data_IF_717619333765
#
_entry.id   IF_717619333765
#
_cell.length_a   1.000
_cell.length_b   1.000
_cell.length_c   1.000
_cell.angle_alpha   90.00
_cell.angle_beta   90.00
_cell.angle_gamma   90.00
#
_symmetry.space_group_name_H-M   'P 1'
#
loop_
_entity.id
_entity.type
_entity.pdbx_description
1 polymer ?
#
# COMPACT_ATOMS: atom_id res chain seq x y z
N UNK A 1 11.08 7.00 25.39
CA UNK A 1 9.57 7.11 24.50
C UNK A 1 9.41 7.71 23.59
N UNK A 2 9.19 6.99 22.05
CA UNK A 2 9.21 7.96 21.04
C UNK A 2 7.84 7.95 21.14
N UNK A 3 7.61 9.35 20.35
CA UNK A 3 6.57 10.25 20.13
C UNK A 3 6.04 10.24 18.34
N UNK A 4 4.70 10.09 18.15
CA UNK A 4 4.23 10.06 16.64
C UNK A 4 2.83 11.04 16.65
N UNK A 5 3.50 11.65 15.43
CA UNK A 5 2.00 12.48 15.11
C UNK A 5 1.85 11.61 14.07
N UNK A 6 0.57 11.35 13.44
CA UNK A 6 0.00 11.00 12.60
C UNK A 6 -1.28 11.57 11.43
N UNK A 7 -0.98 12.15 10.47
CA UNK A 7 -1.59 13.36 10.22
C UNK A 7 -2.65 12.53 9.28
N UNK A 8 -3.76 12.46 8.69
CA UNK A 8 -4.95 11.77 8.27
C UNK A 8 -5.18 10.47 8.82
N UNK A 9 -5.36 10.71 10.39
CA UNK A 9 -5.36 9.46 12.15
C UNK A 9 -6.75 9.33 11.55
N UNK A 10 -7.96 9.71 10.90
CA UNK A 10 -8.98 9.05 11.24
C UNK A 10 -9.48 8.55 9.34
N UNK A 11 -8.57 8.59 8.73
CA UNK A 11 -8.70 8.36 7.20
C UNK A 11 -8.99 7.00 7.10
N UNK A 12 -9.06 6.26 5.76
CA UNK A 12 -9.21 4.70 5.56
C UNK A 12 -7.78 3.88 6.70
N UNK A 13 -6.38 4.28 5.87
CA UNK A 13 -5.32 3.89 6.15
C UNK A 13 -5.08 4.23 7.60
N UNK A 14 -5.65 5.22 8.00
CA UNK A 14 -5.29 6.29 9.39
C UNK A 14 -5.61 5.38 10.29
N UNK A 15 -6.68 5.15 10.23
CA UNK A 15 -7.48 4.39 11.60
C UNK A 15 -7.30 3.07 11.59
N UNK A 16 -6.47 2.55 11.04
CA UNK A 16 -5.87 1.04 11.07
C UNK A 16 -4.50 0.99 11.62
N UNK A 17 -3.68 2.30 11.44
CA UNK A 17 -2.57 2.95 12.31
C UNK A 17 -2.66 3.06 13.45
N UNK A 18 -3.96 4.28 13.86
CA UNK A 18 -4.27 4.59 15.04
C UNK A 18 -4.64 3.25 16.01
N UNK A 19 -5.55 2.23 15.66
CA UNK A 19 -5.58 1.49 16.25
C UNK A 19 -4.47 0.38 16.41
N UNK A 20 -3.50 0.43 16.02
CA UNK A 20 -2.47 -0.46 16.15
C UNK A 20 -1.57 0.59 17.53
N UNK A 21 -0.77 2.04 17.05
CA UNK A 21 -0.69 2.85 17.85
C UNK A 21 -1.27 3.43 19.20
N UNK A 22 -2.51 2.62 19.70
CA UNK A 22 -3.08 2.59 21.05
C UNK A 22 -2.64 1.57 21.48
N UNK A 23 -2.32 0.55 20.77
CA UNK A 23 -1.75 -0.83 21.61
C UNK A 23 -0.05 -0.90 21.67
N UNK A 24 0.43 -0.14 21.02
CA UNK A 24 1.65 0.17 21.36
C UNK A 24 2.35 1.01 22.48
N UNK A 25 3.71 1.05 23.05
CA UNK A 25 4.08 1.84 24.04
C UNK A 25 4.48 3.60 23.28
N UNK A 26 4.10 3.29 22.08
CA UNK A 26 4.24 5.06 21.48
C UNK A 26 3.33 6.00 22.22
N UNK A 27 4.00 7.69 22.40
CA UNK A 27 3.07 8.60 22.80
C UNK A 27 2.50 9.10 21.05
N UNK A 28 1.30 8.90 20.78
CA UNK A 28 0.88 9.10 19.71
C UNK A 28 -0.25 10.58 19.71
N UNK A 29 -0.11 11.32 18.74
CA UNK A 29 -0.70 12.45 18.71
C UNK A 29 -1.35 12.48 17.63
N UNK A 30 -2.76 12.24 16.78
CA UNK A 30 -3.65 12.19 16.11
C UNK A 30 -4.31 13.57 15.17
N UNK A 31 -3.83 13.94 14.02
CA UNK A 31 -4.12 15.11 13.22
C UNK A 31 -5.10 14.45 12.59
N UNK A 32 -6.12 14.97 12.89
CA UNK A 32 -7.38 14.98 11.09
C UNK A 32 -8.24 16.58 11.39
N UNK A 33 -8.33 16.82 9.99
CA UNK A 33 -9.06 17.98 9.82
C UNK A 33 -10.46 17.79 9.00
N UNK A 34 -10.48 16.70 8.20
CA UNK A 34 -11.80 15.83 7.45
C UNK A 34 -12.94 15.71 8.11
N UNK A 35 -13.69 15.95 8.37
CA UNK A 35 -15.09 15.68 8.58
C UNK A 35 -15.90 14.35 9.30
N UNK A 36 -15.40 13.39 8.50
CA UNK A 36 -15.75 12.12 8.40
C UNK A 36 -14.51 11.34 9.30
N UNK A 37 -13.23 11.80 8.80
CA UNK A 37 -11.76 11.34 9.56
C UNK A 37 -12.46 11.94 11.27
N UNK A 38 -12.64 12.58 11.32
CA UNK A 38 -12.80 13.29 13.00
C UNK A 38 -13.80 12.46 13.24
N UNK A 39 -14.88 11.96 12.84
CA UNK A 39 -15.98 11.37 12.96
C UNK A 39 -15.54 10.03 13.36
N UNK A 40 -14.92 9.70 12.78
CA UNK A 40 -14.12 8.32 12.90
C UNK A 40 -12.99 8.33 13.69
N UNK A 41 -12.33 9.03 14.49
CA UNK A 41 -11.70 9.34 16.28
C UNK A 41 -12.88 9.50 17.28
N UNK A 42 -13.94 10.17 16.88
CA UNK A 42 -14.44 10.30 18.17
C UNK A 42 -15.18 9.19 17.95
N UNK A 43 -15.57 8.31 17.54
CA UNK A 43 -16.25 6.99 17.58
C UNK A 43 -14.40 5.80 18.38
N UNK A 44 -13.62 6.07 18.47
CA UNK A 44 -12.27 5.89 19.08
C UNK A 44 -12.01 6.19 20.32
N UNK A 45 -13.04 6.85 20.56
CA UNK A 45 -12.54 8.03 21.65
C UNK A 45 -11.21 8.79 21.74
N UNK A 46 -10.99 9.38 20.61
CA UNK A 46 -9.99 10.21 20.45
C UNK A 46 -10.38 11.58 20.03
N UNK A 47 -9.93 12.26 21.14
CA UNK A 47 -10.01 13.85 20.74
C UNK A 47 -8.68 14.15 19.82
N UNK A 48 -8.48 14.75 18.94
CA UNK A 48 -7.81 15.52 17.82
C UNK A 48 -6.56 16.37 18.60
N UNK A 49 -5.38 16.41 18.18
CA UNK A 49 -4.30 17.11 18.42
C UNK A 49 -3.96 18.10 16.82
N UNK A 50 -4.16 19.40 17.33
CA UNK A 50 -3.26 19.93 16.28
C UNK A 50 -2.17 19.78 15.92
N UNK A 51 -1.90 20.19 14.43
CA UNK A 51 -0.82 20.56 13.70
C UNK A 51 0.77 21.07 14.36
N UNK A 52 0.29 21.69 15.38
CA UNK A 52 1.59 22.78 15.70
C UNK A 52 1.66 21.78 16.90
N UNK A 53 0.88 21.18 18.12
CA UNK A 53 1.19 21.09 18.81
C UNK A 53 1.78 18.98 18.89
N UNK A 54 1.36 18.57 17.95
CA UNK A 54 1.97 17.60 17.31
C UNK A 54 3.57 17.40 16.85
N UNK A 55 3.64 18.71 15.60
CA UNK A 55 4.97 18.89 15.39
C UNK A 55 5.92 19.23 16.30
N UNK A 56 5.03 20.17 16.98
CA UNK A 56 6.53 20.10 17.99
C UNK A 56 7.23 19.11 19.55
N UNK A 57 6.46 18.25 19.42
CA UNK A 57 6.83 17.18 20.07
C UNK A 57 6.83 16.02 19.16
N UNK A 58 6.63 15.32 18.20
CA UNK A 58 6.94 14.59 17.78
C UNK A 58 8.25 14.16 17.19
N UNK A 59 8.86 12.73 17.16
CA UNK A 59 10.07 12.07 16.48
C UNK A 59 9.88 11.88 15.49
N UNK A 60 8.71 10.85 14.94
CA UNK A 60 8.46 10.56 14.05
C UNK A 60 6.92 11.42 13.07
N UNK A 61 7.18 11.84 12.02
CA UNK A 61 5.52 11.52 11.67
C UNK A 61 5.25 11.43 10.42
N UNK A 62 3.97 10.66 10.74
CA UNK A 62 3.33 9.67 9.36
C UNK A 62 2.22 10.62 8.58
N UNK A 63 2.36 10.68 7.27
CA UNK A 63 1.37 11.25 6.50
C UNK A 63 0.47 10.29 5.85
N UNK A 64 -0.43 9.99 6.30
CA UNK A 64 -1.57 8.74 6.18
C UNK A 64 -2.45 9.76 5.48
N UNK A 65 -2.15 10.22 3.76
CA UNK A 65 -2.98 11.09 3.56
C UNK A 65 -3.32 11.06 2.25
N UNK A 66 -4.19 11.38 1.43
CA UNK A 66 -4.12 10.53 -0.27
C UNK A 66 -2.49 11.12 -0.98
N UNK A 67 -2.40 10.27 -2.05
CA UNK A 67 -0.87 11.16 -2.94
C UNK A 67 -1.33 12.30 -2.91
N UNK A 68 -2.08 12.59 -3.85
CA UNK A 68 -2.50 14.08 -4.61
C UNK A 68 -2.66 15.31 -3.51
N UNK A 69 -2.11 15.20 -2.15
CA UNK A 69 -2.04 15.99 -0.88
C UNK A 69 -0.61 15.91 -0.50
N UNK A 70 0.08 15.21 -0.82
CA UNK A 70 1.36 15.05 -0.23
C UNK A 70 2.28 16.13 -0.24
N UNK A 71 2.64 16.48 -1.62
CA UNK A 71 3.20 17.66 -1.70
C UNK A 71 2.75 18.74 -1.25
N UNK A 72 1.68 19.46 -1.20
CA UNK A 72 0.88 20.60 -0.67
C UNK A 72 1.27 20.39 0.58
N UNK A 73 1.09 19.34 1.19
CA UNK A 73 1.04 18.85 3.06
C UNK A 73 2.42 18.95 3.48
N UNK A 74 3.35 18.70 2.54
CA UNK A 74 5.02 17.99 2.96
C UNK A 74 5.37 19.72 3.27
N UNK A 75 5.05 20.42 1.80
CA UNK A 75 5.58 21.48 1.81
C UNK A 75 5.51 22.75 2.94
N UNK A 76 3.96 22.17 3.67
CA UNK A 76 3.35 23.37 4.77
C UNK A 76 3.74 22.48 5.99
N UNK A 77 4.26 21.54 6.08
CA UNK A 77 4.68 20.70 7.38
C UNK A 77 5.81 20.78 7.55
N UNK A 78 6.91 20.52 6.61
CA UNK A 78 8.64 20.22 6.80
C UNK A 78 8.98 21.63 7.29
N UNK A 79 8.64 22.05 6.88
CA UNK A 79 9.30 23.82 7.22
C UNK A 79 9.47 24.26 8.73
N UNK A 80 8.20 23.39 9.46
CA UNK A 80 7.86 23.14 11.32
C UNK A 80 8.28 22.41 12.08
N UNK A 81 8.77 21.19 11.12
CA UNK A 81 9.49 20.08 12.17
C UNK A 81 10.51 20.42 12.35
N UNK A 82 10.65 19.78 13.63
CA UNK A 82 11.76 19.71 14.48
C UNK A 82 13.35 18.88 13.75
N UNK A 83 14.72 19.78 13.58
CA UNK A 83 16.00 18.75 13.42
C UNK A 83 15.52 17.70 14.09
N UNK A 84 16.20 16.43 13.13
CA UNK A 84 15.90 14.68 13.36
C UNK A 84 14.82 14.04 13.36
N UNK A 85 13.58 15.20 13.13
CA UNK A 85 12.22 14.24 13.15
C UNK A 85 12.23 13.66 11.76
N UNK A 86 11.78 12.11 11.95
CA UNK A 86 11.87 11.87 10.55
C UNK A 86 10.76 11.43 9.90
N UNK A 87 10.28 12.27 8.94
CA UNK A 87 9.26 12.34 8.46
C UNK A 87 8.80 10.91 7.39
N UNK A 88 7.68 10.03 7.28
CA UNK A 88 7.40 8.99 7.04
C UNK A 88 5.97 9.12 6.22
N UNK A 89 6.32 8.53 4.71
CA UNK A 89 4.96 8.44 4.20
C UNK A 89 4.87 6.98 3.63
N UNK A 90 3.56 6.45 3.27
CA UNK A 90 3.14 5.45 2.92
C UNK A 90 2.71 4.79 1.73
N UNK A 91 3.55 5.26 0.76
CA UNK A 91 3.42 4.66 -0.68
C UNK A 91 5.02 5.57 -1.25
N UNK A 92 5.32 5.04 -2.79
CA UNK A 92 6.21 5.55 -2.87
C UNK A 92 6.03 6.55 -4.18
N UNK A 93 5.09 6.84 -4.39
CA UNK A 93 5.15 7.84 -5.58
C UNK A 93 5.42 9.09 -5.61
N UNK A 94 4.72 9.58 -4.44
CA UNK A 94 5.43 11.03 -4.40
C UNK A 94 7.35 11.10 -3.68
N UNK A 95 7.64 10.54 -3.16
CA UNK A 95 8.74 10.34 -2.95
C UNK A 95 9.58 9.79 -4.33
N UNK A 96 9.03 9.08 -4.69
CA UNK A 96 10.22 8.89 -6.21
C UNK A 96 9.87 10.00 -7.19
N UNK A 97 8.65 10.72 -7.62
CA UNK A 97 8.63 11.69 -8.51
C UNK A 97 9.47 13.01 -7.84
N UNK A 98 10.16 12.96 -6.56
CA UNK A 98 10.87 14.12 -5.55
C UNK A 98 9.36 15.16 -5.44
N UNK A 99 8.08 14.77 -5.61
CA UNK A 99 7.01 16.01 -5.28
C UNK A 99 7.03 16.48 -3.92
N UNK A 100 7.96 15.26 -2.88
CA UNK A 100 7.13 15.95 -1.25
C UNK A 100 8.71 16.71 -1.35
N UNK A 101 8.73 18.19 -0.49
CA UNK A 101 9.26 18.64 0.19
C UNK A 101 10.28 18.50 0.93
N UNK A 102 11.54 18.30 0.84
CA UNK A 102 12.64 17.50 1.98
C UNK A 102 13.70 18.79 2.30
N UNK A 103 14.13 18.45 3.60
CA UNK A 103 14.86 18.88 4.57
C UNK A 103 16.16 17.91 5.08
N UNK A 104 17.61 18.65 4.56
CA UNK A 104 18.41 17.81 5.39
C UNK A 104 18.53 17.30 6.59
N UNK A 105 18.02 17.80 7.86
CA UNK A 105 17.98 17.68 8.67
C UNK A 105 16.73 16.83 9.23
N UNK A 106 16.02 16.33 8.25
CA UNK A 106 14.69 15.79 8.61
C UNK A 106 14.94 14.59 7.03
N UNK A 107 14.96 13.66 7.97
CA UNK A 107 15.12 11.87 7.31
C UNK A 107 13.71 11.62 6.87
N UNK A 108 13.74 11.12 5.44
CA UNK A 108 12.50 10.59 4.43
C UNK A 108 12.36 9.43 4.51
N UNK A 109 11.40 8.46 5.42
CA UNK A 109 11.77 7.19 5.04
C UNK A 109 9.97 6.27 4.27
N UNK A 110 9.91 5.59 3.48
CA UNK A 110 9.08 5.41 2.44
C UNK A 110 8.74 3.53 3.12
N UNK A 111 7.52 3.64 3.48
CA UNK A 111 6.84 2.12 3.75
C UNK A 111 5.97 1.97 3.38
N UNK A 112 5.55 0.41 2.57
CA UNK A 112 4.27 0.02 2.42
C UNK A 112 3.81 -1.34 2.61
N UNK A 113 2.19 -1.52 3.29
CA UNK A 113 1.72 -3.20 3.68
C UNK A 113 2.18 -3.88 2.03
N UNK A 114 2.85 -5.31 2.20
CA UNK A 114 2.41 -5.93 0.93
C UNK A 114 1.41 -6.99 0.76
N UNK A 115 0.42 -6.27 2.08
CA UNK A 115 -0.85 -7.14 2.57
C UNK A 115 -0.34 -8.80 2.82
N UNK A 116 -1.40 -9.37 3.38
CA UNK A 116 -1.29 -11.06 4.07
C UNK A 116 -1.47 -11.51 2.17
N UNK A 117 -1.03 -12.43 2.36
CA UNK A 117 -0.27 -13.31 1.17
C UNK A 117 -1.47 -14.17 0.53
N UNK A 118 -1.97 -14.70 -0.37
CA UNK A 118 -3.06 -14.86 -1.13
C UNK A 118 -3.37 -16.25 -0.74
N UNK A 119 -2.48 -17.13 -0.20
CA UNK A 119 -2.56 -18.26 0.33
C UNK A 119 -2.49 -18.20 1.80
N UNK A 120 -3.27 -18.30 2.79
CA UNK A 120 -2.93 -17.90 4.20
C UNK A 120 -3.20 -19.12 5.06
N UNK A 121 -2.65 -19.60 5.59
CA UNK A 121 -2.73 -20.69 6.30
C UNK A 121 -3.01 -20.05 8.18
N UNK A 122 -3.32 -19.36 8.16
CA UNK A 122 -3.55 -18.65 9.05
C UNK A 122 -5.09 -19.44 9.79
N UNK A 123 -4.64 -20.30 11.29
CA UNK A 123 -6.01 -21.11 12.16
C UNK A 123 -7.25 -20.10 12.28
N UNK A 124 -6.81 -18.67 12.74
CA UNK A 124 -7.85 -18.01 12.79
C UNK A 124 -8.79 -17.77 11.38
N UNK A 125 -10.17 -17.94 11.42
CA UNK A 125 -11.15 -17.97 10.26
C UNK A 125 -11.00 -15.70 10.11
N UNK A 126 -10.62 -15.24 11.09
CA UNK A 126 -11.21 -13.81 11.00
C UNK A 126 -9.87 -13.04 10.39
N UNK A 127 -8.51 -14.01 10.49
CA UNK A 127 -7.33 -13.51 10.10
C UNK A 127 -7.35 -13.65 8.56
N UNK A 128 -7.63 -15.08 8.15
CA UNK A 128 -8.51 -15.18 6.86
C UNK A 128 -8.80 -14.47 5.46
N UNK A 129 -9.73 -13.80 6.25
CA UNK A 129 -10.59 -12.48 6.28
C UNK A 129 -9.86 -11.26 5.81
N UNK A 130 -9.20 -10.49 6.62
CA UNK A 130 -8.42 -9.89 6.71
C UNK A 130 -7.17 -9.28 5.49
N UNK A 131 -8.13 -9.36 4.83
CA UNK A 131 -7.55 -8.95 3.37
C UNK A 131 -6.37 -7.87 2.77
N UNK A 132 -6.63 -6.80 3.57
CA UNK A 132 -5.74 -5.65 3.64
C UNK A 132 -4.19 -5.61 4.93
N UNK A 133 -4.70 -6.45 5.80
CA UNK A 133 -4.09 -6.73 7.04
C UNK A 133 -3.49 -5.45 8.05
N UNK A 134 -2.91 -5.29 8.77
CA UNK A 134 -3.07 -3.94 9.88
C UNK A 134 -3.74 -4.69 10.90
N UNK A 135 -4.81 -5.91 11.13
CA UNK A 135 -6.04 -6.04 12.40
C UNK A 135 -5.34 -7.43 12.90
N UNK A 136 -5.32 -8.78 12.32
CA UNK A 136 -5.36 -9.92 12.86
C UNK A 136 -4.26 -10.90 11.63
N UNK A 137 -4.31 -10.45 10.44
CA UNK A 137 -3.24 -11.60 9.37
C UNK A 137 -2.34 -11.04 9.27
N UNK A 138 -1.17 -11.99 9.59
CA UNK A 138 0.37 -11.46 9.12
C UNK A 138 0.32 -10.61 7.93
N UNK A 139 1.35 -9.65 7.87
CA UNK A 139 2.13 -9.52 6.33
C UNK A 139 2.96 -8.82 6.34
N UNK A 140 3.95 -9.38 5.58
CA UNK A 140 5.10 -8.60 5.11
C UNK A 140 5.28 -6.98 4.72
N UNK A 141 6.03 -6.08 4.82
CA UNK A 141 6.15 -5.01 4.40
C UNK A 141 7.50 -4.50 3.89
N UNK A 142 7.41 -3.58 3.03
CA UNK A 142 8.38 -3.26 2.52
C UNK A 142 8.92 -1.91 2.99
N UNK A 143 10.57 -1.40 3.12
CA UNK A 143 10.75 -0.45 3.46
C UNK A 143 12.42 0.32 3.31
N UNK A 144 11.96 1.37 2.42
CA UNK A 144 13.18 2.19 2.31
C UNK A 144 13.67 3.73 2.82
N UNK A 145 14.84 4.03 3.11
CA UNK A 145 14.95 5.11 3.31
C UNK A 145 15.76 5.71 2.64
N UNK A 146 14.94 7.37 2.41
CA UNK A 146 15.25 8.13 1.09
C UNK A 146 16.24 8.89 1.25
N UNK A 147 16.57 9.55 2.60
CA UNK A 147 17.56 10.31 2.87
C UNK A 147 17.77 10.12 4.32
N UNK A 148 18.43 9.76 5.07
CA UNK A 148 18.79 9.87 6.34
C UNK A 148 20.10 8.77 6.60
N UNK A 149 20.21 8.48 8.13
CA UNK A 149 21.20 7.64 8.93
C UNK A 149 20.39 6.32 8.75
N UNK A 150 21.79 5.20 8.99
CA UNK A 150 21.36 4.08 9.69
C UNK A 150 20.86 3.77 10.76
N UNK A 151 20.46 4.74 11.16
CA UNK A 151 19.23 4.90 12.83
C UNK A 151 18.31 5.67 12.12
N UNK A 152 18.12 6.43 11.78
CA UNK A 152 16.90 7.01 11.12
C UNK A 152 16.11 5.34 10.18
N UNK A 153 17.11 4.48 9.54
CA UNK A 153 16.50 3.54 8.85
C UNK A 153 15.73 2.58 10.30
N UNK A 154 16.67 2.23 10.99
CA UNK A 154 15.94 1.28 12.06
C UNK A 154 14.76 1.92 13.00
N UNK A 155 14.98 3.06 13.21
CA UNK A 155 14.04 4.03 13.49
C UNK A 155 12.52 3.59 13.13
N UNK A 156 12.88 3.97 11.04
CA UNK A 156 11.16 3.99 10.49
C UNK A 156 10.82 2.80 10.55
N UNK A 157 12.01 1.53 10.67
CA UNK A 157 11.24 0.28 10.37
C UNK A 157 11.05 0.00 11.59
N UNK A 158 11.05 0.04 12.84
CA UNK A 158 10.61 -0.25 14.16
C UNK A 158 9.33 0.31 13.88
N UNK A 159 8.90 1.28 13.78
CA UNK A 159 7.84 2.29 13.69
C UNK A 159 6.76 1.75 12.59
N UNK A 160 7.27 1.18 11.38
CA UNK A 160 6.16 0.84 10.59
C UNK A 160 5.62 -0.69 10.90
N UNK A 161 6.80 -1.74 11.42
CA UNK A 161 6.33 -2.82 12.15
C UNK A 161 5.19 -2.59 13.35
N UNK A 162 5.37 -1.63 13.90
CA UNK A 162 4.19 -1.27 14.76
C UNK A 162 3.06 -0.88 14.02
N UNK A 163 2.86 -0.12 13.23
CA UNK A 163 1.90 1.06 12.43
C UNK A 163 1.15 -0.69 11.62
N UNK A 164 1.58 -1.67 11.18
CA UNK A 164 1.56 -2.40 10.15
C UNK A 164 1.07 -4.01 10.62
N UNK A 165 1.37 -3.83 12.31
CA UNK A 165 1.26 -5.13 12.90
C UNK A 165 -0.58 -5.92 12.87
N UNK A 166 0.19 -6.96 12.56
CA UNK A 166 1.05 -8.07 12.70
C UNK A 166 1.87 -8.15 11.82
N UNK A 167 3.09 -7.72 11.33
CA UNK A 167 4.36 -8.08 10.47
C UNK A 167 4.89 -9.20 10.45
N UNK A 168 5.13 -10.19 9.59
CA UNK A 168 5.81 -11.36 9.46
C UNK A 168 7.41 -10.73 8.98
N UNK A 169 7.47 -9.82 8.30
CA UNK A 169 8.87 -10.17 7.71
C UNK A 169 8.61 -8.25 7.28
N UNK A 170 9.96 -7.44 7.52
CA UNK A 170 10.53 -5.81 7.05
C UNK A 170 11.35 -6.51 5.73
N UNK A 171 11.09 -6.08 4.47
CA UNK A 171 12.15 -5.80 3.74
C UNK A 171 12.33 -4.48 2.98
N UNK A 172 13.98 -4.26 3.40
CA UNK A 172 14.73 -3.27 2.79
C UNK A 172 14.89 -3.40 1.55
N UNK A 173 14.41 -2.62 0.90
CA UNK A 173 14.55 -2.24 -0.61
C UNK A 173 14.84 -0.46 -0.59
N UNK A 174 14.92 0.17 -1.91
CA UNK A 174 15.07 1.40 -1.87
C UNK A 174 14.06 2.00 -2.63
N UNK A 175 13.49 3.33 -2.79
CA UNK A 175 12.58 3.98 -3.60
C UNK A 175 12.14 3.79 -4.98
N UNK A 176 12.80 3.63 -5.21
CA UNK A 176 12.93 2.95 -7.12
C UNK A 176 12.61 2.01 -7.31
N UNK A 177 12.84 0.93 -5.83
CA UNK A 177 12.88 -0.87 -6.32
C UNK A 177 11.17 -0.68 -5.68
N UNK A 178 10.43 -0.21 -4.88
CA UNK A 178 8.87 -0.07 -4.04
C UNK A 178 8.19 1.09 -5.16
N UNK A 179 8.82 1.98 -6.39
CA UNK A 179 7.79 2.33 -7.08
C UNK A 179 7.71 1.15 -8.32
N UNK A 180 8.76 0.73 -8.06
CA UNK A 180 8.58 -0.86 -9.38
C UNK A 180 7.21 -1.70 -9.18
N UNK A 181 7.40 -2.31 -7.45
CA UNK A 181 6.42 -2.95 -6.91
C UNK A 181 5.02 -2.59 -6.58
N UNK A 182 5.30 -1.16 -6.54
CA UNK A 182 3.45 -0.66 -6.17
C UNK A 182 2.90 -0.15 -7.62
N UNK A 183 2.99 0.87 -7.91
CA UNK A 183 2.52 1.58 -9.33
C UNK A 183 2.53 0.31 -9.93
N UNK A 184 3.79 -0.58 -10.69
CA UNK A 184 3.90 -0.93 -12.19
C UNK A 184 3.08 -2.73 -12.25
N UNK A 185 3.57 -3.24 -10.36
CA UNK A 185 3.39 -4.61 -10.40
C UNK A 185 2.19 -4.33 -10.25
N UNK A 186 1.78 -4.44 -8.93
CA UNK A 186 0.81 -4.27 -8.17
C UNK A 186 -0.64 -3.91 -8.67
N UNK A 187 -0.43 -2.45 -9.39
CA UNK A 187 -1.45 -1.68 -9.37
C UNK A 187 -1.81 -1.91 -11.05
N UNK A 188 -0.52 -1.28 -11.87
CA UNK A 188 -0.73 -1.63 -13.50
C UNK A 188 -1.23 -3.04 -13.75
N UNK A 189 0.03 -3.97 -13.62
CA UNK A 189 -0.31 -5.11 -13.92
C UNK A 189 -1.61 -6.12 -13.32
N UNK A 190 -1.44 -6.08 -11.97
CA UNK A 190 -2.02 -6.86 -11.19
C UNK A 190 -3.39 -6.55 -11.01
N UNK A 191 -3.71 -5.43 -10.28
CA UNK A 191 -5.21 -4.72 -10.06
C UNK A 191 -5.91 -4.37 -11.37
N UNK A 192 -4.80 -4.42 -12.67
CA UNK A 192 -5.90 -4.11 -14.02
C UNK A 192 -6.10 -5.74 -14.68
N UNK A 193 -4.91 -6.36 -14.30
CA UNK A 193 -5.67 -8.21 -14.60
C UNK A 193 -6.77 -8.45 -13.74
N UNK A 194 -6.54 -8.22 -12.70
CA UNK A 194 -7.74 -8.69 -11.71
C UNK A 194 -9.58 -7.82 -11.85
N UNK A 195 -9.69 -7.06 -12.82
CA UNK A 195 -11.11 -5.74 -13.40
C UNK A 195 -10.95 -6.45 -14.20
N UNK A 196 -9.84 -7.41 -15.49
CA UNK A 196 -10.54 -7.68 -16.76
C UNK A 196 -10.90 -9.25 -16.02
N UNK A 197 -10.31 -9.82 -15.60
CA UNK A 197 -11.47 -10.85 -15.33
C UNK A 197 -12.72 -10.46 -14.51
N UNK A 198 -13.29 -9.96 -13.68
CA UNK A 198 -14.42 -9.36 -13.59
C UNK A 198 -15.21 -8.83 -14.47
N UNK A 199 -14.78 -8.25 -15.79
CA UNK A 199 -15.45 -8.03 -16.45
C UNK A 199 -15.69 -9.20 -17.65
N UNK A 200 -14.39 -10.07 -17.61
CA UNK A 200 -14.96 -11.39 -18.08
C UNK A 200 -16.28 -12.56 -17.64
N UNK A 201 -16.47 -12.05 -16.38
CA UNK A 201 -17.23 -12.21 -15.86
C UNK A 201 -18.79 -12.10 -15.86
N UNK A 202 -18.81 -10.42 -16.12
CA UNK A 202 -19.88 -9.88 -16.45
C UNK A 202 -20.74 -10.09 -17.42
N UNK A 203 -19.45 -10.18 -18.95
CA UNK A 203 -20.16 -10.43 -20.00
C UNK A 203 -20.26 -11.76 -20.08
N UNK A 204 -19.32 -12.75 -19.89
CA UNK A 204 -20.23 -14.43 -19.68
C UNK A 204 -22.08 -14.36 -19.27
N UNK A 205 -21.92 -13.61 -17.97
CA UNK A 205 -23.54 -13.32 -17.66
C UNK A 205 -24.46 -12.70 -18.57
N UNK A 206 -23.95 -11.57 -19.30
CA UNK A 206 -24.22 -10.92 -20.39
C UNK A 206 -24.78 -11.92 -21.56
N UNK A 207 -23.64 -12.85 -21.80
CA UNK A 207 -24.36 -13.80 -22.73
C UNK A 207 -25.19 -15.00 -22.54
N UNK A 208 -25.87 -14.44 -21.15
CA UNK A 208 -26.78 -15.96 -20.82
C UNK A 208 -26.45 -17.07 -20.06
N UNK A 209 -25.32 -16.81 -19.56
CA UNK A 209 -24.62 -18.32 -18.48
C UNK A 209 -25.34 -17.85 -17.09
N UNK A 210 -25.59 -18.09 -16.75
CA UNK A 210 -26.36 -18.07 -15.14
C UNK A 210 -25.45 -17.58 -14.25
N UNK A 211 -25.70 -16.70 -13.53
CA UNK A 211 -24.99 -15.89 -12.68
C UNK A 211 -24.44 -16.76 -11.73
N UNK A 212 -24.81 -17.70 -10.98
CA UNK A 212 -24.47 -18.63 -9.81
C UNK A 212 -22.99 -19.25 -10.64
N UNK A 213 -23.75 -19.63 -11.86
CA UNK A 213 -22.58 -21.19 -12.25
C UNK A 213 -21.45 -20.42 -12.69
N UNK A 214 -21.84 -18.62 -13.87
CA UNK A 214 -20.47 -18.41 -13.76
C UNK A 214 -19.05 -17.69 -12.81
N UNK A 215 -19.96 -17.60 -11.84
CA UNK A 215 -19.50 -16.68 -10.79
C UNK A 215 -19.11 -17.95 -10.13
N UNK A 216 -19.47 -19.23 -9.60
CA UNK A 216 -18.43 -20.27 -9.29
C UNK A 216 -17.36 -21.05 -10.00
N UNK A 217 -17.72 -21.02 -11.28
CA UNK A 217 -16.81 -20.95 -12.52
C UNK A 217 -15.05 -20.33 -12.60
N UNK A 218 -15.64 -19.02 -12.40
CA UNK A 218 -14.62 -18.13 -12.61
C UNK A 218 -13.36 -18.56 -11.42
N UNK A 219 -14.46 -18.09 -10.00
CA UNK A 219 -13.63 -18.04 -8.91
C UNK A 219 -12.65 -19.59 -8.58
N UNK A 220 -13.08 -20.75 -9.36
CA UNK A 220 -12.68 -21.58 -8.91
C UNK A 220 -11.23 -21.61 -9.82
N UNK A 221 -11.74 -20.83 -11.12
CA UNK A 221 -10.69 -20.77 -12.50
C UNK A 221 -10.07 -19.72 -12.06
N UNK A 222 -10.33 -18.49 -11.22
CA UNK A 222 -8.75 -18.01 -10.85
C UNK A 222 -7.96 -18.35 -9.91
N UNK A 223 -8.44 -19.45 -8.68
CA UNK A 223 -7.54 -19.82 -7.77
C UNK A 223 -6.85 -20.80 -8.30
N UNK A 224 -7.13 -21.87 -9.58
CA UNK A 224 -5.99 -23.16 -9.85
C UNK A 224 -4.66 -22.41 -10.79
N UNK A 225 -5.21 -21.27 -11.59
CA UNK A 225 -4.16 -21.13 -12.73
C UNK A 225 -3.25 -19.91 -11.54
N UNK A 226 -3.20 -19.57 -10.74
CA UNK A 226 -2.82 -18.53 -9.95
C UNK A 226 -1.66 -19.81 -9.04
N UNK A 227 -2.70 -20.90 -8.34
CA UNK A 227 -1.45 -21.93 -7.84
C UNK A 227 -0.76 -22.66 -8.60
N UNK A 228 -0.89 -22.76 -9.88
CA UNK A 228 0.24 -23.48 -10.83
C UNK A 228 1.00 -22.45 -11.32
N UNK A 229 0.69 -21.29 -11.76
CA UNK A 229 2.22 -20.02 -12.22
C UNK A 229 2.59 -19.55 -10.92
N UNK A 230 2.51 -19.70 -9.23
CA UNK A 230 3.09 -19.58 -8.30
C UNK A 230 3.97 -20.47 -7.58
N UNK A 231 3.57 -22.26 -7.99
CA UNK A 231 3.82 -23.00 -7.59
C UNK A 231 3.65 -22.88 -6.37
N UNK A 232 2.29 -23.21 -5.58
CA UNK A 232 1.45 -23.95 -4.57
C UNK A 232 1.03 -24.58 -4.89
N UNK A 233 1.18 -25.49 -5.96
CA UNK A 233 0.74 -26.67 -6.79
C UNK A 233 1.83 -27.27 -7.31
N UNK A 234 2.23 -28.38 -7.53
CA UNK A 234 2.76 -29.32 -8.12
C UNK A 234 2.02 -29.61 -9.26
N UNK A 235 1.63 -28.76 -10.45
CA UNK A 235 1.14 -29.01 -11.32
C UNK A 235 1.44 -28.47 -12.51
N UNK A 236 0.61 -28.55 -14.20
CA UNK A 236 1.04 -28.06 -14.91
C UNK A 236 -0.69 -27.53 -15.68
N UNK A 237 -0.80 -26.64 -16.73
CA UNK A 237 -1.80 -26.80 -17.07
C UNK A 237 -1.64 -27.92 -18.40
N UNK A 238 -3.17 -27.94 -18.70
CA UNK A 238 -2.99 -29.30 -20.19
C UNK A 238 -2.88 -28.39 -21.25
N UNK A 239 -2.12 -29.37 -22.05
CA UNK A 239 -2.22 -28.98 -23.70
C UNK A 239 -2.98 -28.44 -24.16
N UNK A 240 -4.68 -28.46 -23.99
CA UNK A 240 -5.55 -27.49 -24.28
C UNK A 240 -5.37 -25.89 -23.95
N UNK A 241 -5.20 -25.91 -22.89
CA UNK A 241 -5.29 -24.65 -21.88
C UNK A 241 -3.66 -24.02 -22.14
N UNK A 242 -2.74 -24.85 -21.97
CA UNK A 242 -1.32 -23.73 -23.12
C UNK A 242 -1.74 -23.17 -24.29
N UNK A 243 -2.31 -23.84 -25.22
CA UNK A 243 -2.74 -23.13 -26.05
C UNK A 243 -3.70 -22.00 -26.50
N UNK A 244 -5.09 -22.56 -25.84
CA UNK A 244 -6.05 -21.08 -25.49
C UNK A 244 -5.21 -19.46 -24.16
N UNK A 245 -4.00 -19.86 -23.79
CA UNK A 245 -3.51 -18.86 -22.84
C UNK A 245 -2.20 -18.70 -23.91
N UNK A 246 -1.77 -19.31 -24.89
CA UNK A 246 -1.11 -18.41 -25.92
C UNK A 246 -1.65 -17.44 -26.79
N UNK A 247 -3.36 -17.67 -27.32
CA UNK A 247 -4.47 -17.47 -28.04
C UNK A 247 -4.53 -16.07 -27.48
N UNK A 248 -5.21 -16.31 -26.01
CA UNK A 248 -5.32 -15.16 -25.29
C UNK A 248 -4.16 -13.77 -24.74
N UNK A 249 -2.84 -14.43 -24.83
CA UNK A 249 -2.17 -13.67 -24.87
C UNK A 249 -2.09 -12.67 -25.84
N UNK A 250 -2.20 -13.12 -27.22
CA UNK A 250 -1.67 -12.15 -28.48
C UNK A 250 -2.65 -11.33 -28.53
N UNK A 251 -3.89 -11.78 -28.12
CA UNK A 251 -5.21 -10.57 -28.32
C UNK A 251 -5.54 -9.82 -27.10
N UNK A 252 -5.49 -9.91 -25.72
CA UNK A 252 -5.63 -9.38 -24.83
C UNK A 252 -3.98 -7.95 -24.21
N UNK A 253 -2.95 -8.73 -24.44
CA UNK A 253 -1.39 -8.54 -24.18
C UNK A 253 -1.13 -7.39 -24.96
N UNK A 254 -0.59 -6.74 -25.18
CA UNK A 254 0.38 -5.97 -26.01
C UNK A 254 1.62 -6.72 -26.18
N UNK A 255 2.47 -6.60 -27.13
CA UNK A 255 3.63 -7.51 -27.25
C UNK A 255 4.83 -6.97 -26.22
N UNK A 256 4.74 -5.64 -25.98
CA UNK A 256 5.56 -5.12 -25.70
C UNK A 256 5.28 -4.44 -24.04
N UNK A 257 4.18 -5.36 -23.25
CA UNK A 257 4.02 -4.36 -22.06
C UNK A 257 4.86 -4.86 -21.30
N UNK A 258 5.95 -5.42 -21.25
CA UNK A 258 7.08 -5.55 -20.04
C UNK A 258 7.43 -4.14 -20.15
N UNK A 259 7.66 -2.64 -20.89
CA UNK A 259 8.08 -1.41 -21.03
C UNK A 259 7.37 -1.08 -19.77
N UNK A 260 6.41 -1.55 -18.99
CA UNK A 260 5.43 -0.59 -17.87
C UNK A 260 6.93 -0.95 -16.92
N UNK A 261 7.87 -1.56 -16.44
CA UNK A 261 8.12 -1.74 -16.00
C UNK A 261 10.04 -1.03 -16.42
N UNK A 262 10.13 -0.38 -17.32
CA UNK A 262 10.96 0.89 -17.71
C UNK A 262 11.31 1.86 -17.25
N UNK A 263 12.28 2.77 -16.33
CA UNK A 263 11.97 3.87 -15.53
C UNK A 263 11.29 5.04 -16.27
N UNK A 264 11.31 5.40 -17.28
CA UNK A 264 10.98 6.36 -17.82
C UNK A 264 8.92 5.57 -17.75
N UNK A 265 8.55 4.94 -17.87
CA UNK A 265 7.46 4.21 -18.00
C UNK A 265 6.65 4.32 -16.52
N UNK A 266 7.48 3.56 -15.24
CA UNK A 266 7.13 3.65 -14.25
C UNK A 266 7.13 5.33 -13.71
N UNK A 267 8.19 6.46 -14.27
CA UNK A 267 7.85 7.67 -13.78
C UNK A 267 6.57 7.97 -13.90
N UNK A 268 6.19 7.73 -15.33
CA UNK A 268 4.74 8.26 -15.97
C UNK A 268 3.61 8.33 -15.05
N UNK A 269 3.62 6.25 -14.70
CA UNK A 269 3.16 5.69 -13.43
C UNK A 269 2.71 6.32 -12.49
N UNK A 270 4.18 6.70 -11.75
CA UNK A 270 3.89 7.42 -10.34
C UNK A 270 3.66 9.25 -10.80
N UNK A 271 3.91 9.77 -11.80
CA UNK A 271 3.33 10.78 -11.84
C UNK A 271 1.61 11.16 -12.37
N UNK A 272 1.17 9.84 -12.78
CA UNK A 272 -0.32 9.40 -12.91
C UNK A 272 -0.77 9.64 -11.51
N UNK A 273 -0.09 8.64 -10.38
CA UNK A 273 -1.35 8.57 -9.08
C UNK A 273 -0.94 9.95 -8.65
N UNK A 274 0.49 10.87 -8.60
CA UNK A 274 0.62 12.15 -7.80
C UNK A 274 -0.61 13.46 -8.25
N UNK A 275 -0.67 12.92 -9.57
CA UNK A 275 -1.40 13.89 -10.08
C UNK A 275 -2.76 13.80 -10.25
N UNK A 276 -3.41 13.09 -9.88
CA UNK A 276 -5.17 12.55 -9.52
C UNK A 276 -5.28 11.88 -10.74
N UNK A 277 -4.71 11.34 -11.56
CA UNK A 277 -5.09 11.12 -13.32
C UNK A 277 -5.17 11.91 -13.87
N UNK A 278 -4.69 12.97 -13.63
CA UNK A 278 -4.66 14.18 -15.31
C UNK A 278 -2.97 13.90 -15.87
N UNK A 279 -2.93 13.50 -17.13
CA UNK A 279 -2.08 13.72 -17.92
C UNK A 279 -1.10 14.70 -18.33
#
# INVERSE_FOLDING_TARGET
>A
MMRIALFGAGGKMGCRITDNLRKSAYEAYYVETGERGLENLRQRGIEPTSAEEALSRADVVILAIPDTLLQDVSAQLVPKMRSGTLMMVLDPAAAHAGALTTRPDVPLFVTHPCHPPLWNDDPDPEARRDFFGGTKAKQPIVCALAHGSEEDYRHGEEVACTIFAPVSRAHRITVEQMAILEPAMAETVTACCCTIIREALDEAIRRGVPEEAARDFMLGHVNIPLAIVFGAVDAQFSDGAKRIIEYGRERLIQPDWKRLFDPDSVMEQVLYIVRGGRR
#
